data_IF_802246927890
#
_entry.id   IF_802246927890
#
_cell.length_a   1.000
_cell.length_b   1.000
_cell.length_c   1.000
_cell.angle_alpha   90.00
_cell.angle_beta   90.00
_cell.angle_gamma   90.00
#
_symmetry.space_group_name_H-M   'P 1'
#
loop_
_entity.id
_entity.type
_entity.pdbx_description
1 polymer ?
#
# COMPACT_ATOMS: atom_id res chain seq x y z
N UNK A 1 4.70 -17.41 -1.94
CA UNK A 1 5.89 -17.48 -0.93
C UNK A 1 5.71 -17.06 0.14
N UNK A 2 6.08 -18.01 1.18
CA UNK A 2 5.46 -17.90 2.54
C UNK A 2 6.57 -16.94 3.03
N UNK A 3 6.00 -15.75 4.11
CA UNK A 3 6.63 -14.80 4.70
C UNK A 3 7.38 -15.18 6.15
N UNK A 4 8.44 -14.98 6.49
CA UNK A 4 9.48 -15.59 7.07
C UNK A 4 9.08 -14.58 8.71
N UNK A 5 8.28 -14.56 9.55
CA UNK A 5 7.94 -14.23 10.71
C UNK A 5 9.22 -13.66 11.46
N UNK A 6 10.11 -14.43 11.88
CA UNK A 6 11.31 -13.81 12.25
C UNK A 6 12.09 -12.74 12.09
N UNK A 7 11.84 -13.09 10.72
CA UNK A 7 13.05 -11.64 9.66
C UNK A 7 11.76 -10.45 9.54
N UNK A 8 10.75 -10.74 10.11
CA UNK A 8 9.61 -9.74 9.56
C UNK A 8 9.50 -8.74 11.37
N UNK A 9 9.14 -7.58 10.68
CA UNK A 9 8.41 -6.36 11.80
C UNK A 9 6.96 -7.34 12.40
N UNK A 10 7.21 -8.06 13.64
CA UNK A 10 5.74 -8.39 14.68
C UNK A 10 4.61 -7.27 15.01
N UNK A 11 4.89 -5.76 14.53
CA UNK A 11 3.67 -4.71 14.63
C UNK A 11 4.64 -3.79 13.36
N UNK A 12 3.10 -3.28 12.83
CA UNK A 12 2.99 -1.84 12.23
C UNK A 12 2.12 -0.97 12.57
N UNK A 13 2.67 0.40 12.14
CA UNK A 13 1.40 1.49 13.01
C UNK A 13 0.32 1.28 12.13
N UNK A 14 -0.94 1.61 12.41
CA UNK A 14 -2.37 1.58 11.69
C UNK A 14 -2.44 2.78 11.77
N UNK A 15 -3.66 3.47 10.66
CA UNK A 15 -4.52 4.16 10.64
C UNK A 15 -5.91 3.89 10.59
N UNK A 16 -6.96 3.58 11.84
CA UNK A 16 -8.06 2.58 11.89
C UNK A 16 -9.21 3.14 10.72
N UNK A 17 -9.40 4.47 10.27
CA UNK A 17 -10.27 5.09 9.64
C UNK A 17 -9.58 5.38 8.35
N UNK A 18 -8.75 4.80 8.03
CA UNK A 18 -7.96 5.25 6.10
C UNK A 18 -7.34 4.12 5.54
N UNK A 19 -8.59 3.46 4.67
CA UNK A 19 -8.62 2.87 3.85
C UNK A 19 -8.21 3.26 2.20
N UNK A 20 -6.95 3.48 1.44
CA UNK A 20 -6.43 4.07 0.50
C UNK A 20 -7.20 2.88 -0.80
N UNK A 21 -7.80 3.82 -1.45
CA UNK A 21 -8.53 3.78 -2.94
C UNK A 21 -9.68 3.34 -2.36
N UNK A 22 -10.27 3.98 -1.22
CA UNK A 22 -11.86 3.56 -0.72
C UNK A 22 -13.39 3.17 -1.95
N UNK A 23 -13.19 4.60 -2.23
CA UNK A 23 -14.09 5.05 -3.34
C UNK A 23 -14.16 4.13 -4.59
N UNK A 24 -12.70 4.59 -4.99
CA UNK A 24 -12.10 3.22 -6.38
C UNK A 24 -12.64 1.39 -6.22
N UNK A 25 -12.36 1.43 -4.79
CA UNK A 25 -12.69 -0.44 -4.54
C UNK A 25 -13.97 -0.42 -5.00
N UNK A 26 -14.54 0.37 -4.26
CA UNK A 26 -16.18 0.21 -4.07
C UNK A 26 -16.96 0.20 -5.50
N UNK A 27 -16.75 1.00 -6.53
CA UNK A 27 -17.32 1.10 -7.78
C UNK A 27 -16.61 -0.01 -8.28
N UNK A 28 -15.41 -0.24 -8.47
CA UNK A 28 -15.03 -1.60 -8.70
C UNK A 28 -16.03 -2.77 -8.60
N UNK A 29 -15.78 -3.08 -7.14
CA UNK A 29 -16.61 -4.02 -6.35
C UNK A 29 -18.10 -4.12 -7.11
N UNK A 30 -18.90 -3.08 -7.27
CA UNK A 30 -20.48 -2.78 -7.20
C UNK A 30 -20.09 -3.38 -8.93
N UNK A 31 -19.64 -2.87 -9.47
CA UNK A 31 -19.11 -3.09 -11.24
C UNK A 31 -19.01 -4.87 -11.37
N UNK A 32 -18.26 -5.04 -10.67
CA UNK A 32 -17.25 -6.36 -11.10
C UNK A 32 -18.50 -7.51 -10.47
N UNK A 33 -19.49 -7.29 -9.49
CA UNK A 33 -20.15 -8.38 -8.82
C UNK A 33 -21.62 -8.18 -10.03
N UNK A 34 -21.81 -7.28 -10.94
CA UNK A 34 -23.10 -7.07 -11.96
C UNK A 34 -23.00 -7.88 -12.48
N UNK A 35 -21.59 -8.31 -13.09
CA UNK A 35 -21.28 -8.91 -14.12
C UNK A 35 -21.75 -10.88 -14.35
N UNK A 36 -21.71 -11.23 -15.39
CA UNK A 36 -21.78 -12.76 -15.84
C UNK A 36 -20.76 -13.82 -15.18
N UNK A 37 -20.60 -14.86 -15.29
CA UNK A 37 -19.85 -15.67 -14.44
C UNK A 37 -18.18 -15.37 -14.88
N UNK A 38 -17.80 -15.81 -13.88
CA UNK A 38 -16.10 -15.84 -13.76
C UNK A 38 -15.47 -16.31 -14.59
N UNK A 39 -15.99 -17.47 -15.10
CA UNK A 39 -15.39 -17.90 -16.46
C UNK A 39 -15.41 -16.95 -17.78
N UNK A 40 -16.54 -16.24 -18.08
CA UNK A 40 -16.91 -15.75 -19.41
C UNK A 40 -15.86 -14.75 -19.22
N UNK A 41 -15.44 -14.01 -17.71
CA UNK A 41 -14.18 -12.93 -18.05
C UNK A 41 -13.03 -13.39 -18.39
N UNK A 42 -12.74 -14.56 -17.70
CA UNK A 42 -11.47 -14.97 -17.80
C UNK A 42 -11.27 -15.65 -19.04
N UNK A 43 -12.49 -15.85 -20.15
CA UNK A 43 -11.87 -16.18 -21.57
C UNK A 43 -12.27 -15.17 -21.98
N UNK A 44 -12.62 -14.11 -22.27
CA UNK A 44 -12.82 -12.67 -23.15
C UNK A 44 -11.23 -12.48 -22.49
N UNK A 45 -10.58 -12.33 -21.72
CA UNK A 45 -9.30 -11.88 -21.24
C UNK A 45 -8.24 -13.11 -21.57
N UNK A 46 -8.28 -13.92 -22.23
CA UNK A 46 -7.28 -14.72 -22.62
C UNK A 46 -6.83 -15.74 -21.90
N UNK A 47 -7.65 -16.21 -20.79
CA UNK A 47 -6.75 -16.83 -19.15
C UNK A 47 -7.32 -18.27 -19.48
N UNK A 48 -6.27 -19.55 -19.37
CA UNK A 48 -6.55 -20.51 -19.78
C UNK A 48 -6.62 -21.60 -18.47
N UNK A 49 -6.39 -20.55 -17.28
CA UNK A 49 -6.80 -21.39 -16.06
C UNK A 49 -7.33 -20.62 -15.27
N UNK A 50 -8.53 -20.69 -15.04
CA UNK A 50 -9.45 -19.92 -14.11
C UNK A 50 -8.96 -19.35 -12.85
N UNK A 51 -8.61 -20.50 -12.25
CA UNK A 51 -7.84 -20.06 -10.53
C UNK A 51 -6.86 -18.93 -10.58
N UNK A 52 -6.07 -18.61 -12.19
CA UNK A 52 -5.02 -18.00 -11.79
C UNK A 52 -6.16 -16.93 -12.64
N UNK A 53 -7.26 -16.30 -12.85
CA UNK A 53 -7.57 -15.64 -13.16
C UNK A 53 -8.77 -15.20 -12.06
N UNK A 54 -9.43 -16.09 -11.03
CA UNK A 54 -10.04 -15.55 -9.91
C UNK A 54 -8.56 -14.71 -8.92
N UNK A 55 -7.64 -15.46 -8.75
CA UNK A 55 -6.58 -14.58 -8.01
C UNK A 55 -6.38 -13.71 -8.59
N UNK A 56 -6.37 -13.00 -10.00
CA UNK A 56 -5.91 -11.64 -10.85
C UNK A 56 -7.08 -10.89 -10.49
N UNK A 57 -8.18 -11.34 -10.99
CA UNK A 57 -9.35 -10.73 -10.28
C UNK A 57 -9.97 -9.72 -8.83
N UNK A 58 -9.37 -10.51 -8.12
CA UNK A 58 -9.28 -10.41 -6.75
C UNK A 58 -8.13 -9.24 -6.31
N UNK A 59 -7.46 -9.02 -7.03
CA UNK A 59 -6.07 -8.04 -6.98
C UNK A 59 -6.72 -6.93 -8.00
N UNK A 60 -7.25 -7.16 -9.28
CA UNK A 60 -7.99 -5.80 -9.74
C UNK A 60 -8.54 -5.61 -9.05
N UNK A 61 -9.69 -6.01 -8.48
CA UNK A 61 -10.88 -4.99 -7.30
C UNK A 61 -10.28 -4.57 -6.56
N UNK A 62 -9.07 -5.37 -5.74
CA UNK A 62 -8.25 -4.81 -4.61
C UNK A 62 -7.27 -3.55 -5.34
N UNK A 63 -7.26 -3.49 -6.35
CA UNK A 63 -6.39 -2.08 -7.19
C UNK A 63 -4.80 -2.35 -6.47
N UNK A 64 -4.65 -3.86 -6.48
CA UNK A 64 -3.38 -3.63 -5.86
C UNK A 64 -2.17 -4.89 -7.02
N UNK A 65 -2.80 -4.62 -8.36
CA UNK A 65 -1.64 -4.72 -8.97
C UNK A 65 -2.64 -3.95 -11.15
N UNK A 66 -1.49 -4.31 -11.72
CA UNK A 66 -2.41 -3.45 -12.90
C UNK A 66 -3.22 -4.46 -13.81
N UNK A 67 -4.27 -3.53 -13.69
CA UNK A 67 -5.38 -4.14 -14.83
C UNK A 67 -5.62 -3.72 -15.84
N UNK A 68 -6.05 -5.18 -16.67
CA UNK A 68 -5.87 -4.70 -18.50
C UNK A 68 -7.25 -4.00 -18.05
N UNK A 69 -7.27 -2.54 -19.33
CA UNK A 69 -8.86 -1.99 -19.82
C UNK A 69 -9.40 -3.21 -20.05
N UNK A 70 -9.28 -4.07 -21.08
CA UNK A 70 -10.49 -5.15 -21.49
C UNK A 70 -11.24 -5.78 -20.12
N UNK A 71 -10.21 -5.60 -18.85
CA UNK A 71 -11.41 -6.14 -18.02
C UNK A 71 -12.03 -5.61 -17.26
N UNK A 72 -11.95 -3.93 -17.04
CA UNK A 72 -12.71 -2.77 -16.98
C UNK A 72 -14.33 -2.95 -18.09
N UNK A 73 -13.81 -2.56 -19.48
CA UNK A 73 -14.71 -2.70 -20.35
C UNK A 73 -15.74 -3.77 -19.55
N UNK A 74 -15.01 -5.42 -19.93
CA UNK A 74 -15.78 -5.90 -19.58
C UNK A 74 -16.73 -6.16 -18.42
N UNK A 75 -16.64 -5.16 -17.41
CA UNK A 75 -17.48 -5.34 -16.42
C UNK A 75 -18.11 -3.79 -16.23
N UNK A 76 -17.86 -3.44 -17.24
CA UNK A 76 -18.94 -1.50 -17.14
C UNK A 76 -18.25 -0.75 -17.00
N UNK A 77 -17.11 -0.57 -16.60
CA UNK A 77 -16.93 0.35 -15.44
C UNK A 77 -16.65 1.49 -16.64
N UNK A 78 -17.05 2.67 -16.55
CA UNK A 78 -16.85 3.93 -16.85
C UNK A 78 -15.32 4.52 -16.40
N UNK A 79 -14.64 5.19 -17.09
CA UNK A 79 -13.25 5.09 -16.54
C UNK A 79 -13.09 6.68 -16.19
N UNK A 80 -13.87 7.93 -16.61
CA UNK A 80 -14.51 9.14 -16.11
C UNK A 80 -15.20 8.85 -14.19
N UNK A 81 -15.93 7.98 -14.24
CA UNK A 81 -16.08 7.76 -12.89
C UNK A 81 -15.18 7.28 -12.02
N UNK A 82 -14.34 6.52 -12.56
CA UNK A 82 -13.02 5.74 -11.95
C UNK A 82 -12.26 6.73 -11.61
N UNK A 83 -11.97 7.86 -12.07
CA UNK A 83 -11.55 9.11 -12.30
C UNK A 83 -11.74 9.56 -11.06
N UNK A 84 -13.43 10.20 -11.20
CA UNK A 84 -13.98 10.94 -9.68
C UNK A 84 -13.96 10.44 -8.74
N UNK A 85 -13.63 8.54 -8.87
CA UNK A 85 -13.75 7.96 -7.70
C UNK A 85 -12.02 8.17 -6.64
N UNK A 86 -11.28 8.11 -7.60
CA UNK A 86 -9.74 8.42 -7.88
C UNK A 86 -9.55 9.89 -7.01
N UNK A 87 -10.18 11.10 -7.24
CA UNK A 87 -10.22 12.36 -6.61
C UNK A 87 -10.95 12.36 -5.42
N UNK A 88 -11.88 11.81 -5.24
CA UNK A 88 -12.24 11.31 -3.66
C UNK A 88 -11.39 10.71 -3.11
N UNK A 89 -10.94 9.81 -3.50
CA UNK A 89 -9.76 8.89 -2.64
C UNK A 89 -8.44 9.75 -2.20
N UNK A 90 -8.50 10.73 -3.55
CA UNK A 90 -7.12 11.69 -3.09
C UNK A 90 -7.90 12.47 -2.00
N UNK A 91 -9.17 13.82 -1.93
CA UNK A 91 -8.98 14.28 -0.84
C UNK A 91 -9.16 13.91 0.24
N UNK A 92 -9.23 12.44 0.66
CA UNK A 92 -9.60 11.50 1.73
C UNK A 92 -8.32 11.71 2.15
N UNK A 93 -7.11 11.13 1.57
CA UNK A 93 -5.72 10.83 1.76
C UNK A 93 -5.56 12.09 2.17
N UNK A 94 -5.46 13.08 1.49
CA UNK A 94 -5.08 14.85 2.10
C UNK A 94 -5.64 15.31 3.61
N UNK A 95 -6.88 14.86 3.53
CA UNK A 95 -7.16 15.23 5.14
C UNK A 95 -6.54 14.60 6.08
N UNK A 96 -6.40 13.16 5.87
CA UNK A 96 -5.58 11.97 6.73
C UNK A 96 -4.07 12.57 6.89
N UNK A 97 -3.34 12.97 5.69
CA UNK A 97 -2.19 13.74 5.78
C UNK A 97 -1.90 14.42 6.37
N UNK A 98 -3.01 15.65 6.73
CA UNK A 98 -2.82 17.12 7.53
C UNK A 98 -3.19 16.50 8.82
N UNK A 99 -3.81 15.57 9.35
CA UNK A 99 -3.64 15.16 10.68
C UNK A 99 -2.53 15.65 11.50
N UNK A 100 -2.94 16.33 12.60
CA UNK A 100 -1.33 16.90 13.58
C UNK A 100 -1.26 15.79 14.40
N UNK A 101 -2.07 14.64 14.72
CA UNK A 101 -1.91 13.49 15.63
C UNK A 101 -1.31 12.29 15.09
N UNK A 102 -0.10 12.14 14.03
CA UNK A 102 0.42 10.80 13.95
C UNK A 102 1.33 10.18 14.96
N UNK A 103 0.58 8.92 15.74
CA UNK A 103 1.80 8.86 16.92
C UNK A 103 1.93 7.41 16.29
N UNK A 104 3.50 7.05 16.09
CA UNK A 104 4.17 6.18 15.83
C UNK A 104 3.82 5.29 16.74
N UNK A 105 3.56 3.71 16.72
CA UNK A 105 3.52 2.87 17.90
C UNK A 105 5.15 2.06 17.71
N UNK A 106 5.47 2.12 16.61
CA UNK A 106 6.99 1.46 16.31
C UNK A 106 7.73 1.84 15.10
N UNK A 107 8.73 1.82 15.00
CA UNK A 107 10.03 1.59 13.84
C UNK A 107 10.74 0.55 13.93
N UNK A 108 10.75 0.29 12.51
CA UNK A 108 11.12 -0.41 11.69
C UNK A 108 12.78 -0.30 11.45
N UNK A 109 13.37 -1.31 12.04
CA UNK A 109 15.11 -1.44 11.82
C UNK A 109 15.34 -2.23 10.95
N UNK A 110 16.49 -2.15 9.94
CA UNK A 110 17.25 -2.95 8.79
C UNK A 110 18.47 -3.47 9.18
N UNK A 111 18.84 -4.61 9.70
CA UNK A 111 20.26 -4.39 10.49
C UNK A 111 21.09 -5.19 9.72
N UNK A 112 20.55 -6.15 8.40
CA UNK A 112 20.98 -6.64 7.01
C UNK A 112 20.05 -6.61 6.02
N UNK A 113 20.33 -7.37 5.11
CA UNK A 113 18.94 -7.31 3.95
C UNK A 113 18.17 -8.36 4.32
N UNK A 114 17.04 -8.20 4.14
CA UNK A 114 16.27 -9.02 4.05
C UNK A 114 15.73 -9.49 6.06
N UNK A 115 17.14 -9.36 6.87
CA UNK A 115 16.47 -9.06 8.12
C UNK A 115 16.13 -7.99 9.11
N UNK A 116 14.65 -7.82 9.66
CA UNK A 116 14.56 -6.48 10.47
C UNK A 116 14.41 -6.68 11.71
N UNK A 117 14.19 -5.82 12.69
CA UNK A 117 13.89 -5.61 13.58
C UNK A 117 13.05 -4.14 13.57
N UNK A 118 12.70 -4.01 15.30
CA UNK A 118 11.94 -3.32 15.72
C UNK A 118 12.37 -2.23 17.34
N UNK A 119 11.98 -0.92 17.24
CA UNK A 119 11.95 -0.27 17.78
C UNK A 119 10.20 0.06 18.27
N UNK A 120 9.81 0.59 19.47
CA UNK A 120 8.44 0.78 20.14
C UNK A 120 9.34 1.85 20.28
N UNK A 121 7.86 3.00 20.83
CA UNK A 121 8.05 4.39 20.76
C UNK A 121 7.21 4.27 22.30
N UNK A 122 7.09 5.20 23.09
CA UNK A 122 6.19 5.27 23.81
C UNK A 122 5.12 5.75 23.83
N UNK A 123 3.80 5.47 24.47
CA UNK A 123 2.52 5.69 23.73
C UNK A 123 2.40 7.64 23.80
N UNK A 124 1.94 7.84 22.36
CA UNK A 124 1.78 9.77 22.17
C UNK A 124 2.83 10.03 21.54
N UNK A 125 4.07 9.19 21.34
CA UNK A 125 5.18 9.52 20.62
C UNK A 125 4.38 11.06 19.34
N UNK A 126 4.69 11.91 19.11
CA UNK A 126 4.79 12.68 18.01
C UNK A 126 5.67 12.12 16.92
N UNK A 127 5.17 11.93 15.34
CA UNK A 127 5.89 11.87 14.28
C UNK A 127 7.36 12.47 14.05
N UNK A 128 7.14 13.37 14.70
CA UNK A 128 8.40 14.42 14.64
C UNK A 128 9.65 13.63 16.15
N UNK A 129 9.06 13.62 17.09
CA UNK A 129 9.84 13.42 18.18
C UNK A 129 10.39 11.71 17.61
N UNK A 130 9.72 11.06 17.10
CA UNK A 130 10.07 9.62 16.78
C UNK A 130 11.03 9.68 15.43
N UNK A 131 10.83 10.78 14.49
CA UNK A 131 11.97 10.91 13.66
C UNK A 131 13.49 10.68 14.23
N UNK A 132 12.88 11.94 15.34
CA UNK A 132 14.72 12.50 15.66
C UNK A 132 15.03 11.15 16.84
N UNK A 133 14.39 10.84 17.37
CA UNK A 133 14.76 9.51 17.97
C UNK A 133 15.50 8.29 16.96
N UNK A 134 14.78 8.12 16.09
CA UNK A 134 15.33 7.07 15.16
C UNK A 134 16.62 7.93 14.38
N UNK A 135 16.63 9.17 13.98
CA UNK A 135 17.69 9.67 13.40
C UNK A 135 18.99 9.77 14.53
N UNK A 136 19.08 9.64 15.58
CA UNK A 136 19.88 9.94 16.90
C UNK A 136 20.05 8.25 16.76
N UNK A 137 19.62 6.95 16.66
CA UNK A 137 19.71 5.92 16.20
C UNK A 137 20.56 5.11 16.00
N UNK A 138 20.09 5.69 14.21
CA UNK A 138 20.74 5.49 13.03
C UNK A 138 22.07 6.04 12.75
N UNK A 139 21.91 7.21 13.47
CA UNK A 139 23.64 7.38 13.21
C UNK A 139 24.99 7.40 14.96
N UNK A 140 23.97 6.02 15.64
CA UNK A 140 24.98 6.10 16.54
C UNK A 140 25.20 4.42 16.22
N UNK A 141 24.29 3.86 15.75
CA UNK A 141 24.35 2.56 15.07
C UNK A 141 24.90 1.90 14.06
N UNK A 142 24.40 3.12 13.05
CA UNK A 142 24.83 3.17 11.93
C UNK A 142 24.03 1.93 10.84
N UNK A 143 22.62 1.92 11.63
CA UNK A 143 21.81 1.06 10.79
C UNK A 143 20.44 1.98 10.27
N UNK A 144 19.94 1.51 9.20
CA UNK A 144 19.18 2.41 8.81
C UNK A 144 17.47 1.95 9.50
N UNK A 145 16.67 2.61 9.01
CA UNK A 145 15.35 2.67 9.76
C UNK A 145 14.32 3.54 9.14
N UNK A 146 13.09 2.79 9.31
CA UNK A 146 12.08 3.43 9.10
C UNK A 146 10.69 3.43 9.71
N UNK A 147 9.63 4.46 9.72
CA UNK A 147 7.95 4.65 10.46
C UNK A 147 7.54 4.67 9.36
N UNK A 148 6.74 3.32 8.93
CA UNK A 148 5.62 2.74 8.13
C UNK A 148 4.11 3.24 8.40
N UNK A 149 3.35 4.30 8.45
CA UNK A 149 1.92 4.04 8.29
C UNK A 149 1.70 3.54 7.01
N UNK A 150 1.16 2.62 6.99
CA UNK A 150 0.59 1.44 5.86
C UNK A 150 -0.65 2.40 5.06
N UNK A 151 -0.41 2.30 4.01
CA UNK A 151 -1.03 3.31 2.67
C UNK A 151 -1.04 4.73 2.63
N UNK A 152 -0.58 5.60 3.84
CA UNK A 152 -0.07 6.64 3.86
C UNK A 152 0.90 6.86 3.62
N UNK A 153 1.98 6.74 4.05
CA UNK A 153 3.67 7.37 4.11
C UNK A 153 4.85 6.30 4.79
N UNK A 154 5.75 6.64 4.74
CA UNK A 154 7.00 6.03 5.15
C UNK A 154 8.32 6.77 5.31
N UNK A 155 8.50 7.19 6.67
CA UNK A 155 9.88 7.80 6.31
C UNK A 155 10.75 7.03 6.83
N UNK A 156 11.80 7.10 5.96
CA UNK A 156 12.92 6.38 5.89
C UNK A 156 13.97 7.21 6.28
N UNK A 157 15.01 6.60 7.58
CA UNK A 157 16.11 7.41 7.65
C UNK A 157 17.38 6.48 7.23
N UNK A 158 18.26 6.89 6.96
CA UNK A 158 19.62 5.97 6.13
C UNK A 158 20.44 6.33 7.65
N UNK A 159 21.51 5.29 7.10
CA UNK A 159 22.30 5.80 8.23
C UNK A 159 22.86 6.87 8.53
N UNK A 160 23.38 8.23 7.91
CA UNK A 160 23.41 9.36 8.42
C UNK A 160 22.95 10.15 8.86
N UNK A 161 21.78 10.02 9.34
CA UNK A 161 20.58 10.09 10.17
C UNK A 161 19.54 11.44 9.30
N UNK A 162 19.81 11.03 8.01
CA UNK A 162 19.11 11.48 6.74
C UNK A 162 17.33 10.97 6.70
N UNK A 163 16.05 11.94 7.01
CA UNK A 163 14.97 11.68 6.78
C UNK A 163 14.76 12.00 5.24
N UNK A 164 14.10 10.99 5.06
CA UNK A 164 13.54 11.27 3.47
C UNK A 164 11.95 10.56 3.91
N UNK A 165 10.57 11.26 3.21
CA UNK A 165 9.66 10.90 3.47
C UNK A 165 8.78 10.25 1.62
N UNK A 166 8.26 9.30 1.85
CA UNK A 166 7.53 8.61 0.86
C UNK A 166 6.10 8.71 1.48
N UNK A 167 5.45 9.30 0.02
CA UNK A 167 4.02 9.22 0.12
C UNK A 167 3.51 8.22 -0.72
N UNK A 168 2.09 7.61 0.01
CA UNK A 168 1.73 6.59 -1.40
C UNK A 168 -0.28 7.13 -1.34
N UNK A 169 0.09 8.14 -2.25
CA UNK A 169 -1.36 9.09 -2.47
C UNK A 169 -1.80 7.94 -3.61
N UNK A 170 -3.83 7.57 -3.21
CA UNK A 170 -4.34 6.85 -3.84
C UNK A 170 -4.41 7.13 -5.60
N UNK A 171 -3.34 7.40 -6.43
CA UNK A 171 -3.41 7.81 -7.93
C UNK A 171 -3.54 6.44 -8.73
N UNK A 172 -4.24 6.82 -9.94
CA UNK A 172 -4.78 5.93 -10.74
C UNK A 172 -3.64 6.10 -12.29
N UNK A 173 -2.81 5.95 -12.47
CA UNK A 173 -2.12 5.95 -13.81
C UNK A 173 -3.18 4.92 -14.63
N UNK A 174 -4.32 5.88 -15.76
CA UNK A 174 -4.35 5.02 -17.06
C UNK A 174 -3.83 5.45 -18.14
N UNK A 175 -3.50 3.88 -18.97
CA UNK A 175 -2.36 4.15 -19.82
C UNK A 175 -3.66 3.49 -20.69
N UNK A 176 -3.11 3.20 -21.96
CA UNK A 176 -3.45 2.92 -23.56
C UNK A 176 -4.68 1.50 -22.91
N UNK A 177 -3.65 0.64 -22.67
CA UNK A 177 -3.86 -0.99 -21.91
C UNK A 177 -4.74 -1.19 -20.92
N UNK A 178 -3.71 -0.52 -19.59
CA UNK A 178 -3.60 -0.83 -18.44
C UNK A 178 -4.44 0.45 -17.65
N UNK A 179 -4.71 0.22 -15.99
CA UNK A 179 -4.62 1.03 -15.61
C UNK A 179 -4.34 0.68 -14.26
N UNK A 180 -3.16 1.79 -13.70
CA UNK A 180 -1.94 1.12 -13.19
C UNK A 180 -2.28 1.89 -12.35
N UNK A 181 -3.17 1.28 -10.18
CA UNK A 181 -3.17 1.85 -9.27
C UNK A 181 -1.42 2.31 -8.24
N UNK A 182 -1.38 3.16 -7.83
CA UNK A 182 0.58 3.55 -7.58
C UNK A 182 0.47 2.77 -6.89
N UNK A 183 2.04 2.39 -6.12
CA UNK A 183 1.79 1.46 -5.46
C UNK A 183 1.75 1.67 -3.95
N UNK A 184 1.40 0.77 -2.91
CA UNK A 184 1.16 1.36 -1.49
C UNK A 184 3.06 0.68 -0.50
N UNK A 185 2.94 1.28 0.30
CA UNK A 185 4.53 0.40 1.53
C UNK A 185 4.40 -0.58 1.98
N UNK A 186 3.11 -1.48 1.45
CA UNK A 186 2.99 -3.18 2.18
C UNK A 186 3.88 -3.61 2.15
N UNK A 187 4.76 -3.91 1.32
CA UNK A 187 6.54 -4.65 1.29
C UNK A 187 7.02 -4.50 2.40
N UNK A 188 6.99 -2.84 2.96
CA UNK A 188 8.11 -2.33 3.75
C UNK A 188 8.49 -3.60 5.08
N UNK A 189 9.27 -3.84 5.58
CA UNK A 189 9.84 -4.22 6.66
C UNK A 189 9.08 -5.93 6.81
N UNK A 190 8.92 -6.57 5.47
CA UNK A 190 8.35 -8.22 5.01
C UNK A 190 9.51 -8.88 4.39
N UNK A 191 10.09 -10.26 4.74
CA UNK A 191 11.27 -10.71 4.09
C UNK A 191 10.52 -12.39 3.64
N UNK A 192 10.45 -12.19 2.54
CA UNK A 192 10.53 -13.47 2.06
C UNK A 192 11.68 -14.32 1.06
N UNK A 193 12.67 -15.05 2.56
CA UNK A 193 13.52 -15.62 1.73
C UNK A 193 13.43 -16.86 0.96
N UNK A 194 13.66 -17.64 -0.11
CA UNK A 194 13.72 -18.76 -0.63
C UNK A 194 14.46 -19.78 -0.15
#
# INVERSE_FOLDING_TARGET
>A
MRRIPFFSVPEINTIDDYTRFRACKAYLKQKSQKVATTRELAEILGYTKLDTFSRHRARFDALSRRIPREYLEAIDVKLDILEFCAELDREEYEKVLALPDLHPVCAVIRFIPAVYGTKTFAPGTSESDAIEQMVEYSKATGFSSCITFPQLKTVWIDTGGNAVTLYYPPDLRILDRWVVPHKDGSGIGTSYVR
#
